data_IF_031525293675
#
_entry.id   IF_031525293675
#
_cell.length_a   1.000
_cell.length_b   1.000
_cell.length_c   1.000
_cell.angle_alpha   90.00
_cell.angle_beta   90.00
_cell.angle_gamma   90.00
#
_symmetry.space_group_name_H-M   'P 1'
#
loop_
_entity.id
_entity.type
_entity.pdbx_description
1 polymer ?
#
# COMPACT_ATOMS: atom_id res chain seq x y z
N UNK A 1 50.55 69.20 43.28
CA UNK A 1 51.10 69.18 44.26
C UNK A 1 50.50 67.65 44.92
N UNK A 2 51.52 66.97 45.07
CA UNK A 2 51.72 65.72 46.54
C UNK A 2 50.86 64.62 45.80
N UNK A 3 52.29 63.57 44.86
CA UNK A 3 52.85 62.10 45.72
C UNK A 3 51.63 61.08 46.47
N UNK A 4 51.92 60.37 45.45
CA UNK A 4 52.81 58.67 46.17
C UNK A 4 52.58 58.18 47.02
N UNK A 5 52.22 57.26 47.15
CA UNK A 5 52.39 55.80 46.95
C UNK A 5 52.09 54.46 47.56
N UNK A 6 51.92 53.50 46.57
CA UNK A 6 52.40 51.94 47.14
C UNK A 6 51.87 51.59 48.71
N UNK A 7 50.96 50.68 49.00
CA UNK A 7 51.03 49.45 49.46
C UNK A 7 49.45 48.70 48.71
N UNK A 8 49.67 47.14 48.65
CA UNK A 8 50.42 46.16 48.96
C UNK A 8 50.68 45.12 47.52
N UNK A 9 51.74 44.16 47.92
CA UNK A 9 52.06 43.03 47.30
C UNK A 9 50.79 42.06 46.88
N UNK A 10 51.20 41.42 45.95
CA UNK A 10 51.67 39.62 45.84
C UNK A 10 50.07 39.16 45.83
N UNK A 11 49.73 38.66 44.64
CA UNK A 11 49.18 37.59 44.77
C UNK A 11 49.35 37.09 43.35
N UNK A 12 50.58 36.41 42.82
CA UNK A 12 50.33 35.76 41.62
C UNK A 12 49.94 34.36 41.60
N UNK A 13 49.34 34.35 40.57
CA UNK A 13 49.04 32.98 40.35
C UNK A 13 48.35 31.80 41.70
N UNK A 14 46.65 31.78 41.19
CA UNK A 14 45.92 30.89 40.97
C UNK A 14 44.36 31.31 40.82
N UNK A 15 44.02 31.74 40.11
CA UNK A 15 43.01 31.85 39.62
C UNK A 15 42.53 30.33 38.43
N UNK A 16 42.10 29.22 39.08
CA UNK A 16 42.07 28.25 38.33
C UNK A 16 40.94 27.92 37.46
N UNK A 17 41.09 27.49 35.89
CA UNK A 17 40.03 27.37 35.03
C UNK A 17 38.76 26.46 36.04
N UNK A 18 37.99 27.51 36.55
CA UNK A 18 37.03 26.73 36.99
C UNK A 18 36.09 26.27 35.52
N UNK A 19 35.49 25.28 35.17
CA UNK A 19 34.83 24.42 34.21
C UNK A 19 33.29 25.46 34.64
N UNK A 20 32.33 26.04 33.77
CA UNK A 20 31.40 26.32 33.74
C UNK A 20 30.47 24.77 33.89
N UNK A 21 30.80 24.36 35.33
CA UNK A 21 29.68 23.39 35.38
C UNK A 21 28.51 23.62 36.17
N UNK A 22 27.72 25.03 35.86
CA UNK A 22 26.61 25.23 36.49
C UNK A 22 25.21 25.57 35.31
N UNK A 23 24.74 24.62 35.09
CA UNK A 23 23.88 24.40 34.65
C UNK A 23 23.44 22.93 34.32
N UNK A 24 23.21 21.75 35.41
CA UNK A 24 22.71 20.44 35.63
C UNK A 24 21.67 20.12 36.15
N UNK A 25 21.16 21.38 36.87
CA UNK A 25 20.17 21.32 37.98
C UNK A 25 18.68 21.91 37.77
N UNK A 26 18.39 22.54 36.42
CA UNK A 26 17.35 23.03 36.07
C UNK A 26 16.26 22.37 35.12
N UNK A 27 17.06 21.18 34.71
CA UNK A 27 16.00 20.80 34.08
C UNK A 27 15.00 19.23 34.25
N UNK A 28 15.33 19.19 35.40
CA UNK A 28 14.29 17.79 36.08
C UNK A 28 13.03 18.07 36.15
N UNK A 29 11.88 18.94 36.53
CA UNK A 29 10.54 18.53 36.10
C UNK A 29 10.26 18.46 34.83
N UNK A 30 10.81 18.86 33.79
CA UNK A 30 11.01 19.34 32.55
C UNK A 30 10.56 17.75 31.49
N UNK A 31 11.49 17.09 31.68
CA UNK A 31 11.87 16.04 30.91
C UNK A 31 11.24 15.11 31.37
N UNK A 32 10.27 15.09 32.12
CA UNK A 32 9.60 13.74 32.06
C UNK A 32 8.41 13.40 30.93
N UNK A 33 7.96 14.30 30.73
CA UNK A 33 6.56 14.14 29.57
C UNK A 33 7.43 13.85 28.08
N UNK A 34 8.52 13.78 28.17
CA UNK A 34 9.58 13.30 26.30
C UNK A 34 10.09 12.12 26.26
N UNK A 35 9.62 11.46 25.68
CA UNK A 35 10.46 9.92 24.98
C UNK A 35 11.49 10.62 24.59
N UNK A 36 12.85 9.94 25.70
CA UNK A 36 14.01 9.97 25.59
C UNK A 36 15.14 9.15 24.70
N UNK A 37 16.15 9.58 24.18
CA UNK A 37 17.47 8.40 23.96
C UNK A 37 16.67 7.82 22.78
N UNK A 38 16.45 8.64 21.37
CA UNK A 38 15.88 8.08 20.58
C UNK A 38 17.05 7.41 19.56
N UNK A 39 17.44 5.98 18.98
CA UNK A 39 18.26 5.56 18.44
C UNK A 39 17.74 4.61 17.55
N UNK A 40 17.70 5.17 16.20
CA UNK A 40 17.88 4.42 14.99
C UNK A 40 18.88 3.40 14.37
N UNK A 41 18.57 2.49 14.49
CA UNK A 41 19.51 1.02 13.46
C UNK A 41 18.78 0.90 12.52
N UNK A 42 19.42 1.13 11.31
CA UNK A 42 19.00 0.20 10.23
C UNK A 42 19.47 -1.23 10.09
N UNK A 43 18.08 -2.10 10.01
CA UNK A 43 18.55 -3.42 10.05
C UNK A 43 19.22 -4.08 8.81
N UNK A 44 19.55 -5.63 8.85
CA UNK A 44 20.63 -6.44 7.80
C UNK A 44 19.53 -6.11 6.51
N UNK A 45 18.94 -6.00 6.63
CA UNK A 45 17.72 -6.11 5.17
C UNK A 45 18.07 -4.76 4.35
N UNK A 46 18.59 -3.62 5.23
CA UNK A 46 19.27 -2.42 3.98
C UNK A 46 18.15 -1.54 3.80
N UNK A 47 17.00 -1.90 4.02
CA UNK A 47 15.30 -0.84 3.86
C UNK A 47 14.58 -0.71 4.91
N UNK A 48 14.97 -0.89 6.24
CA UNK A 48 14.25 -1.08 7.14
C UNK A 48 14.93 -0.71 8.82
N UNK A 49 13.95 0.30 9.24
CA UNK A 49 15.27 1.13 10.20
C UNK A 49 13.89 0.60 11.57
N UNK A 50 15.13 0.34 12.18
CA UNK A 50 14.45 -0.17 13.92
C UNK A 50 14.82 1.12 14.69
N UNK A 51 13.67 1.66 15.50
CA UNK A 51 13.93 2.64 16.35
C UNK A 51 13.92 1.81 17.36
N UNK A 52 14.60 2.59 18.58
CA UNK A 52 14.33 2.13 20.47
C UNK A 52 14.49 3.78 21.17
N UNK A 53 13.79 3.96 22.19
CA UNK A 53 13.64 4.88 23.24
C UNK A 53 13.27 4.30 24.57
N UNK A 54 13.60 5.38 24.94
CA UNK A 54 12.97 5.26 27.04
C UNK A 54 11.54 6.36 26.72
N UNK A 55 10.82 5.43 27.10
CA UNK A 55 9.30 5.57 27.85
C UNK A 55 9.14 6.58 28.15
N UNK A 56 8.53 8.01 28.74
CA UNK A 56 8.52 8.82 29.69
C UNK A 56 7.55 8.35 30.85
N UNK A 57 7.75 9.32 31.74
CA UNK A 57 7.31 8.77 33.07
C UNK A 57 6.00 8.45 33.22
N UNK A 58 5.24 10.02 32.72
CA UNK A 58 3.69 10.11 32.26
C UNK A 58 2.97 9.27 31.53
N UNK A 59 2.05 8.82 31.37
CA UNK A 59 1.35 7.97 30.95
C UNK A 59 0.65 8.68 30.00
N UNK A 60 1.09 8.89 29.19
CA UNK A 60 0.86 9.66 27.74
C UNK A 60 1.27 8.49 26.55
N UNK A 61 0.24 8.44 25.70
CA UNK A 61 0.42 7.88 24.19
C UNK A 61 1.65 9.02 23.84
N UNK A 62 2.05 8.36 22.27
CA UNK A 62 2.89 9.06 21.66
C UNK A 62 2.19 9.00 19.83
N UNK A 63 3.05 9.60 19.84
CA UNK A 63 3.22 9.49 17.89
C UNK A 63 4.72 9.63 17.61
N UNK A 64 5.36 8.84 16.39
CA UNK A 64 6.03 8.95 15.49
C UNK A 64 5.67 8.82 13.97
N UNK A 65 6.97 10.20 14.00
CA UNK A 65 6.91 11.02 12.30
C UNK A 65 7.97 10.72 12.10
N UNK A 66 8.38 10.65 10.44
CA UNK A 66 9.25 10.40 9.73
C UNK A 66 9.51 11.74 8.72
N UNK A 67 10.47 12.30 8.37
CA UNK A 67 10.48 13.37 7.52
C UNK A 67 12.17 13.01 6.72
N UNK A 68 11.96 13.35 5.38
CA UNK A 68 13.26 13.32 4.73
C UNK A 68 14.18 14.79 5.18
N UNK A 69 13.70 15.78 6.11
CA UNK A 69 14.20 16.56 6.43
C UNK A 69 14.14 16.62 7.54
N UNK A 70 15.58 17.50 8.75
CA UNK A 70 15.58 17.18 9.75
C UNK A 70 14.23 17.97 10.45
N UNK A 71 13.39 17.33 11.40
CA UNK A 71 12.25 17.60 12.45
C UNK A 71 12.92 18.76 14.05
N UNK A 72 13.77 19.47 13.71
CA UNK A 72 14.09 20.29 14.56
C UNK A 72 13.54 22.01 14.89
N UNK A 73 11.64 21.85 14.39
CA UNK A 73 11.25 22.98 14.57
C UNK A 73 10.12 22.20 15.20
N UNK A 74 9.13 22.87 15.82
CA UNK A 74 7.26 22.31 15.64
C UNK A 74 6.78 22.22 13.92
N UNK A 75 7.00 23.45 13.44
CA UNK A 75 6.47 23.35 12.09
C UNK A 75 6.67 22.20 11.31
N UNK A 76 7.76 21.68 11.02
CA UNK A 76 8.62 20.67 9.96
C UNK A 76 7.74 19.38 11.20
N UNK A 77 7.85 19.48 12.25
CA UNK A 77 7.10 18.23 12.94
C UNK A 77 6.10 18.61 11.99
N UNK A 78 4.72 19.15 12.27
CA UNK A 78 3.52 18.87 11.56
C UNK A 78 3.78 18.56 10.44
N UNK A 79 4.38 18.89 9.34
CA UNK A 79 4.80 18.41 8.06
C UNK A 79 5.30 17.03 7.96
N UNK A 80 6.05 17.09 8.73
CA UNK A 80 6.61 15.07 8.28
C UNK A 80 5.14 14.22 8.27
N UNK A 81 5.61 13.16 7.82
CA UNK A 81 4.99 11.95 7.82
C UNK A 81 5.03 11.44 8.85
N UNK A 82 3.31 11.27 9.71
CA UNK A 82 2.86 10.00 10.27
C UNK A 82 3.30 8.74 10.45
N UNK A 83 4.29 7.80 10.83
CA UNK A 83 4.60 6.73 10.91
C UNK A 83 3.37 5.76 12.03
N UNK A 84 3.56 6.37 13.40
CA UNK A 84 2.77 5.21 13.87
C UNK A 84 2.03 6.45 14.96
N UNK A 85 0.86 5.87 15.37
CA UNK A 85 0.15 6.56 16.67
C UNK A 85 -0.21 5.56 18.32
N UNK A 86 0.81 5.61 19.24
CA UNK A 86 0.54 4.63 20.18
C UNK A 86 -0.22 4.69 21.35
N UNK A 87 -1.36 4.62 20.96
CA UNK A 87 -2.04 4.72 22.52
C UNK A 87 -1.21 4.14 23.98
N UNK A 88 -1.38 5.11 25.51
CA UNK A 88 -1.06 4.44 26.84
C UNK A 88 -1.39 3.42 26.80
N UNK A 89 -0.61 2.53 27.07
CA UNK A 89 -0.83 0.61 27.39
C UNK A 89 -0.34 0.87 28.70
N UNK A 90 -0.75 0.62 30.07
CA UNK A 90 0.00 0.34 31.57
C UNK A 90 0.60 -1.35 30.95
N UNK A 91 0.08 -1.86 30.28
CA UNK A 91 0.64 -3.41 30.47
C UNK A 91 1.44 -3.61 28.92
N UNK A 92 1.88 -2.52 28.16
CA UNK A 92 2.76 -2.56 27.33
C UNK A 92 3.33 -1.50 26.98
N UNK A 93 4.97 -1.89 27.67
CA UNK A 93 6.06 -0.79 27.14
C UNK A 93 6.73 -1.03 25.68
N UNK A 94 5.66 0.11 25.11
CA UNK A 94 6.69 0.21 23.61
C UNK A 94 7.56 1.27 24.24
N UNK A 95 8.35 0.74 23.70
CA UNK A 95 10.10 0.76 23.59
C UNK A 95 10.58 1.12 22.16
N UNK A 96 10.24 0.18 20.84
CA UNK A 96 11.21 -0.28 19.49
C UNK A 96 9.91 -0.05 18.96
N UNK A 97 10.16 0.11 17.76
CA UNK A 97 9.19 0.30 16.74
C UNK A 97 10.27 0.42 15.41
N UNK A 98 9.84 -0.56 14.15
CA UNK A 98 9.84 -0.99 13.26
C UNK A 98 9.51 -0.69 12.16
N UNK A 99 10.12 0.61 11.33
CA UNK A 99 10.10 1.07 10.08
C UNK A 99 10.27 0.30 8.64
N UNK A 100 9.50 -0.04 7.86
CA UNK A 100 9.32 -0.87 7.04
C UNK A 100 9.72 -1.03 5.77
N UNK A 101 10.53 -1.28 4.89
CA UNK A 101 10.47 -1.28 2.94
C UNK A 101 10.70 0.22 2.91
N UNK A 102 11.29 0.93 3.45
CA UNK A 102 12.28 2.39 3.11
C UNK A 102 12.50 2.50 1.64
N UNK A 103 11.95 3.42 1.03
CA UNK A 103 12.98 3.60 -0.43
C UNK A 103 14.54 4.07 -0.27
N UNK A 104 15.68 4.59 -1.36
CA UNK A 104 16.43 5.10 -0.65
C UNK A 104 16.27 6.10 0.02
N UNK A 105 16.72 6.69 0.63
CA UNK A 105 17.07 8.03 0.67
C UNK A 105 17.86 8.65 2.77
N UNK A 106 17.24 9.51 2.98
CA UNK A 106 17.80 10.36 4.37
C UNK A 106 16.44 10.56 4.79
N UNK A 107 16.53 9.38 6.61
CA UNK A 107 15.07 9.88 7.21
C UNK A 107 15.49 10.22 8.82
N UNK A 108 14.43 11.22 8.87
CA UNK A 108 14.41 11.59 10.27
C UNK A 108 13.61 11.36 10.94
N UNK A 109 13.65 11.26 12.35
CA UNK A 109 12.24 10.85 13.29
C UNK A 109 12.36 11.38 14.16
N UNK A 110 11.09 11.61 14.84
CA UNK A 110 10.70 12.17 16.09
C UNK A 110 9.64 11.41 16.55
N UNK A 111 9.55 11.39 18.25
CA UNK A 111 8.70 11.18 18.87
C UNK A 111 8.38 11.92 19.84
N UNK A 112 7.28 12.14 19.62
CA UNK A 112 5.83 13.28 21.11
C UNK A 112 5.02 13.12 21.74
N UNK A 113 4.72 13.06 22.68
CA UNK A 113 3.52 12.86 23.41
C UNK A 113 2.33 13.52 22.79
N UNK A 114 1.24 12.38 22.81
CA UNK A 114 0.09 13.29 22.25
C UNK A 114 -0.76 14.30 23.02
N UNK A 115 -0.47 14.19 24.36
CA UNK A 115 -0.42 15.50 25.96
C UNK A 115 0.15 16.78 25.06
N UNK A 116 1.09 16.99 24.43
CA UNK A 116 2.43 17.80 24.00
C UNK A 116 1.80 18.34 23.12
N UNK A 117 0.65 17.83 22.19
CA UNK A 117 0.48 18.16 20.29
C UNK A 117 -1.12 18.65 21.08
N UNK A 118 -1.54 18.44 21.75
CA UNK A 118 -3.03 18.68 22.17
C UNK A 118 -2.82 20.11 22.67
N UNK A 119 -2.22 20.32 23.81
CA UNK A 119 -1.64 21.42 24.21
C UNK A 119 -0.69 22.46 23.04
N UNK A 120 -0.27 22.14 21.88
CA UNK A 120 0.52 22.85 21.04
C UNK A 120 1.74 23.31 21.83
N UNK A 121 2.09 22.53 22.71
CA UNK A 121 3.75 22.82 23.71
C UNK A 121 4.41 22.11 22.88
N UNK A 122 5.08 21.30 21.74
CA UNK A 122 5.97 20.40 21.32
C UNK A 122 7.36 20.70 21.48
N UNK A 123 7.83 20.86 22.15
CA UNK A 123 9.48 20.48 22.98
C UNK A 123 10.16 19.67 21.69
N UNK A 124 10.96 19.99 21.07
CA UNK A 124 12.33 19.22 20.39
C UNK A 124 14.18 19.45 20.80
N UNK A 125 13.98 18.27 21.73
CA UNK A 125 15.58 17.86 22.09
C UNK A 125 16.20 17.31 21.05
N UNK A 126 17.20 18.27 20.79
CA UNK A 126 18.09 17.30 19.77
C UNK A 126 18.31 15.64 20.18
N UNK A 127 17.90 14.42 20.17
CA UNK A 127 18.95 13.33 19.97
C UNK A 127 18.29 12.43 21.47
N UNK A 128 17.05 13.37 21.99
CA UNK A 128 15.98 12.65 23.03
C UNK A 128 14.92 12.48 22.45
N UNK A 129 14.48 13.35 21.24
CA UNK A 129 13.34 13.00 20.99
C UNK A 129 13.13 12.92 19.44
N UNK A 130 14.03 13.57 19.31
CA UNK A 130 14.27 13.65 17.42
C UNK A 130 15.60 13.32 17.37
N UNK A 131 16.25 12.91 16.04
CA UNK A 131 17.41 12.12 15.86
C UNK A 131 17.50 13.49 15.07
N UNK A 132 19.17 13.79 15.32
CA UNK A 132 20.09 15.00 14.66
C UNK A 132 20.47 14.79 13.41
N UNK A 133 21.07 13.22 13.32
CA UNK A 133 21.74 12.73 12.28
C UNK A 133 20.63 12.28 11.16
N UNK A 134 20.31 11.73 10.03
CA UNK A 134 19.62 10.88 9.01
C UNK A 134 20.18 9.66 9.20
N UNK A 135 19.17 8.52 9.18
CA UNK A 135 19.23 7.12 8.81
C UNK A 135 19.39 7.32 7.40
N UNK A 136 20.70 6.98 6.66
CA UNK A 136 20.62 6.76 5.27
C UNK A 136 20.61 5.32 4.78
N UNK A 137 19.01 5.18 4.23
CA UNK A 137 19.14 4.47 3.33
C UNK A 137 19.95 4.10 1.93
N UNK A 138 21.08 3.79 1.87
CA UNK A 138 22.21 4.06 0.50
C UNK A 138 21.17 3.19 -0.44
N UNK A 139 20.81 2.01 -0.40
CA UNK A 139 20.92 1.00 -1.29
C UNK A 139 21.59 0.70 -2.68
N UNK A 140 22.89 0.18 -2.31
CA UNK A 140 23.48 -0.73 -3.35
C UNK A 140 24.31 -1.41 -2.36
N UNK A 141 24.10 -3.10 -2.61
CA UNK A 141 25.09 -3.42 -2.30
C UNK A 141 24.12 -4.57 -0.86
N UNK A 142 23.76 -5.81 -0.97
CA UNK A 142 23.13 -6.87 -0.55
C UNK A 142 24.80 -7.35 -0.17
N UNK A 143 25.86 -6.54 1.27
CA UNK A 143 26.21 -7.17 2.12
C UNK A 143 26.20 -8.16 2.64
N UNK A 144 26.11 -9.53 2.24
CA UNK A 144 25.83 -10.72 3.26
C UNK A 144 26.88 -11.02 4.13
N UNK A 145 26.38 -10.30 5.26
CA UNK A 145 27.62 -10.80 6.25
C UNK A 145 26.89 -12.15 6.36
N UNK A 146 28.19 -12.90 6.28
CA UNK A 146 28.13 -14.25 6.71
C UNK A 146 28.60 -14.07 7.94
N UNK A 147 27.74 -14.48 9.09
CA UNK A 147 28.03 -14.81 10.06
C UNK A 147 26.66 -15.00 11.19
N UNK A 148 25.83 -15.78 11.53
CA UNK A 148 24.96 -16.04 12.64
C UNK A 148 23.49 -15.52 12.41
N UNK A 149 22.79 -16.10 11.86
CA UNK A 149 21.41 -15.65 12.63
C UNK A 149 20.60 -17.11 11.89
N UNK A 150 20.64 -18.34 12.74
CA UNK A 150 19.73 -19.69 12.39
C UNK A 150 17.99 -18.99 12.75
N UNK A 151 17.97 -19.05 11.30
CA UNK A 151 16.58 -19.83 10.55
C UNK A 151 15.62 -18.93 9.70
N UNK A 152 16.21 -20.11 8.62
CA UNK A 152 16.29 -19.31 6.96
C UNK A 152 17.54 -18.37 6.47
N UNK A 153 18.78 -18.76 5.57
CA UNK A 153 19.23 -17.91 4.65
C UNK A 153 18.15 -17.31 3.97
N UNK A 154 17.96 -16.27 3.08
CA UNK A 154 17.36 -16.34 2.23
C UNK A 154 18.05 -16.64 1.17
N UNK A 155 17.97 -17.37 0.01
CA UNK A 155 18.76 -17.58 -0.66
C UNK A 155 18.28 -17.20 -1.95
N UNK A 156 19.20 -16.73 -2.85
CA UNK A 156 18.87 -15.53 -4.06
C UNK A 156 19.71 -16.22 -4.87
N UNK A 157 19.82 -16.44 -5.95
CA UNK A 157 20.56 -16.45 -7.17
C UNK A 157 21.52 -15.38 -7.08
N UNK A 158 22.90 -15.27 -7.31
CA UNK A 158 23.70 -14.10 -7.93
C UNK A 158 24.25 -14.12 -9.22
N UNK A 159 24.85 -13.11 -9.61
CA UNK A 159 25.61 -12.45 -10.92
C UNK A 159 24.50 -13.47 -11.32
N UNK A 160 23.43 -13.07 -11.59
CA UNK A 160 22.28 -12.68 -13.10
C UNK A 160 22.64 -11.97 -14.25
N UNK A 161 22.51 -12.76 -15.15
CA UNK A 161 23.25 -11.84 -16.49
C UNK A 161 21.47 -12.24 -17.34
N UNK A 162 21.37 -11.19 -18.18
CA UNK A 162 20.45 -11.27 -19.22
C UNK A 162 20.63 -10.69 -20.93
N UNK A 163 21.38 -11.49 -21.29
CA UNK A 163 21.77 -11.47 -22.82
C UNK A 163 20.91 -11.41 -24.37
N UNK A 164 20.88 -11.01 -25.19
CA UNK A 164 20.48 -11.32 -26.18
C UNK A 164 21.44 -12.67 -26.69
N UNK A 165 21.06 -13.02 -27.71
CA UNK A 165 21.75 -14.06 -28.58
C UNK A 165 20.37 -14.45 -29.60
N UNK A 166 20.76 -14.38 -30.58
CA UNK A 166 20.20 -14.22 -32.05
C UNK A 166 18.88 -13.29 -31.73
N UNK A 167 18.02 -14.64 -31.75
CA UNK A 167 16.16 -14.45 -31.93
C UNK A 167 15.72 -15.27 -30.35
N UNK A 168 16.87 -15.33 -29.37
CA UNK A 168 16.25 -15.00 -27.66
C UNK A 168 16.77 -14.43 -27.10
N UNK A 169 16.64 -14.41 -25.76
CA UNK A 169 17.42 -13.96 -24.41
C UNK A 169 17.68 -15.15 -23.74
N UNK A 170 19.09 -15.05 -23.25
CA UNK A 170 19.59 -16.01 -21.93
C UNK A 170 19.63 -15.43 -20.62
N UNK A 171 18.99 -16.44 -19.74
CA UNK A 171 19.12 -15.74 -18.63
C UNK A 171 20.02 -16.53 -17.86
N UNK A 172 21.34 -16.05 -17.17
CA UNK A 172 22.25 -17.02 -16.58
C UNK A 172 22.41 -16.33 -15.64
N UNK A 173 22.55 -17.61 -14.26
CA UNK A 173 23.21 -17.38 -12.69
C UNK A 173 24.31 -17.77 -12.36
N UNK A 174 24.43 -17.42 -10.76
CA UNK A 174 25.75 -18.51 -10.13
C UNK A 174 24.79 -19.58 -9.44
N UNK A 175 25.09 -20.59 -9.61
CA UNK A 175 24.71 -21.86 -8.97
C UNK A 175 24.86 -22.01 -7.29
N UNK A 176 23.88 -22.10 -6.74
CA UNK A 176 23.88 -22.21 -5.31
C UNK A 176 24.51 -23.60 -4.96
N UNK A 177 25.29 -23.99 -4.01
CA UNK A 177 25.95 -25.34 -3.45
C UNK A 177 25.71 -25.41 -2.31
N UNK A 178 24.04 -25.71 -2.72
CA UNK A 178 22.84 -26.67 -1.50
C UNK A 178 22.30 -27.47 -2.52
N UNK A 179 22.33 -29.05 -2.00
CA UNK A 179 21.19 -29.90 -2.30
C UNK A 179 19.64 -29.69 -2.43
N UNK A 180 18.79 -30.28 -3.49
CA UNK A 180 17.29 -30.03 -3.24
C UNK A 180 16.97 -28.41 -3.32
N UNK A 181 17.59 -28.28 -4.70
CA UNK A 181 17.55 -26.64 -4.63
C UNK A 181 16.35 -26.58 -6.23
N UNK A 182 15.44 -26.27 -6.44
CA UNK A 182 15.05 -25.91 -7.85
C UNK A 182 15.20 -24.36 -8.12
N UNK A 183 15.43 -23.79 -9.38
CA UNK A 183 15.31 -22.47 -9.91
C UNK A 183 13.70 -22.25 -10.40
N UNK A 184 13.15 -20.96 -10.36
CA UNK A 184 11.99 -20.67 -10.99
C UNK A 184 12.46 -19.43 -11.53
N UNK A 185 12.43 -19.56 -13.18
CA UNK A 185 12.39 -18.06 -14.29
C UNK A 185 11.12 -17.66 -14.31
N UNK A 186 11.15 -16.53 -13.93
CA UNK A 186 10.12 -15.73 -14.06
C UNK A 186 9.71 -14.15 -15.20
N UNK A 187 9.24 -14.21 -16.06
CA UNK A 187 9.06 -13.17 -16.54
C UNK A 187 8.13 -12.05 -16.60
N UNK A 188 8.32 -10.43 -16.28
CA UNK A 188 6.87 -9.67 -15.68
C UNK A 188 7.42 -8.61 -17.08
N UNK A 189 6.02 -7.64 -17.23
CA UNK A 189 6.42 -6.38 -17.65
C UNK A 189 6.52 -5.21 -16.32
N UNK A 190 6.48 -6.18 -14.85
CA UNK A 190 5.93 -4.76 -13.88
C UNK A 190 7.65 -5.71 -12.99
N UNK A 191 8.07 -4.61 -11.97
CA UNK A 191 9.01 -5.46 -11.30
C UNK A 191 8.72 -6.51 -10.48
N UNK A 192 9.99 -7.51 -10.11
CA UNK A 192 9.49 -8.82 -9.03
C UNK A 192 9.63 -8.33 -8.03
N UNK A 193 10.19 -7.41 -7.42
CA UNK A 193 10.04 -6.76 -6.14
C UNK A 193 9.15 -6.91 -4.69
N UNK A 194 8.09 -7.07 -5.54
CA UNK A 194 6.63 -7.27 -4.60
C UNK A 194 6.33 -8.67 -5.06
N UNK A 195 5.09 -9.40 -3.72
CA UNK A 195 4.69 -10.75 -3.88
C UNK A 195 3.82 -10.57 -4.94
N UNK A 196 3.01 -9.56 -5.26
CA UNK A 196 1.72 -9.28 -5.76
C UNK A 196 2.13 -9.53 -7.18
N UNK A 197 3.28 -9.11 -7.50
CA UNK A 197 4.02 -8.99 -8.94
C UNK A 197 3.97 -10.40 -9.55
N UNK A 198 4.04 -11.67 -8.55
CA UNK A 198 4.16 -12.92 -9.00
C UNK A 198 2.98 -13.01 -9.58
N UNK A 199 1.44 -12.61 -9.34
CA UNK A 199 0.16 -13.17 -9.79
C UNK A 199 0.32 -12.70 -11.03
N UNK A 200 0.75 -11.69 -11.49
CA UNK A 200 1.28 -11.12 -12.82
C UNK A 200 1.92 -11.85 -13.79
N UNK A 201 3.02 -12.08 -13.07
CA UNK A 201 4.31 -12.91 -14.03
C UNK A 201 4.08 -14.18 -14.24
N UNK A 202 4.52 -14.23 -15.97
CA UNK A 202 4.73 -15.72 -16.28
C UNK A 202 6.28 -16.62 -15.81
N UNK A 203 5.16 -17.07 -14.76
CA UNK A 203 6.22 -19.09 -15.02
C UNK A 203 6.77 -19.49 -15.58
N UNK A 204 7.76 -19.42 -16.53
CA UNK A 204 8.45 -19.60 -17.37
C UNK A 204 8.96 -20.96 -17.35
N UNK A 205 9.31 -21.63 -16.49
CA UNK A 205 10.27 -22.67 -16.23
C UNK A 205 10.95 -23.17 -14.78
N UNK A 206 10.44 -24.62 -14.29
CA UNK A 206 11.15 -24.67 -13.20
C UNK A 206 12.21 -25.42 -13.76
N UNK A 207 13.71 -25.55 -13.18
CA UNK A 207 15.02 -25.88 -13.52
C UNK A 207 15.11 -27.16 -12.29
N UNK A 208 15.48 -28.39 -12.46
CA UNK A 208 16.22 -29.14 -10.90
C UNK A 208 17.88 -29.52 -11.65
N UNK A 209 18.34 -28.86 -10.64
CA UNK A 209 19.61 -29.35 -10.75
C UNK A 209 20.76 -29.02 -11.67
N UNK A 210 21.55 -28.03 -11.30
CA UNK A 210 22.66 -27.94 -12.42
C UNK A 210 22.72 -26.97 -13.34
N UNK A 211 21.78 -27.26 -13.94
CA UNK A 211 21.16 -26.33 -15.14
C UNK A 211 21.02 -24.57 -14.25
N UNK A 212 22.02 -23.45 -15.42
CA UNK A 212 22.32 -22.11 -14.41
C UNK A 212 21.86 -21.33 -15.99
N UNK A 213 21.31 -21.58 -16.71
CA UNK A 213 20.99 -20.65 -17.22
C UNK A 213 19.74 -21.21 -18.46
N UNK A 214 18.78 -20.48 -18.65
CA UNK A 214 17.39 -20.61 -19.86
C UNK A 214 17.51 -19.62 -21.32
N UNK A 215 16.80 -20.19 -21.99
CA UNK A 215 16.65 -19.00 -23.17
C UNK A 215 15.45 -19.07 -23.53
N UNK A 216 15.27 -17.57 -23.51
CA UNK A 216 13.17 -17.40 -23.62
C UNK A 216 13.39 -16.87 -25.23
N UNK A 217 12.22 -16.92 -25.59
CA UNK A 217 12.02 -16.48 -27.27
C UNK A 217 11.38 -15.09 -27.17
N UNK A 218 12.11 -14.04 -28.10
CA UNK A 218 11.71 -12.56 -27.85
C UNK A 218 10.76 -12.63 -28.95
N UNK A 219 10.11 -13.25 -29.33
CA UNK A 219 8.89 -12.74 -30.12
C UNK A 219 7.70 -12.27 -29.83
N UNK A 220 7.34 -11.88 -28.79
CA UNK A 220 6.15 -11.92 -27.86
C UNK A 220 6.59 -10.82 -26.35
N UNK A 221 7.77 -10.47 -27.02
CA UNK A 221 8.16 -9.73 -25.49
C UNK A 221 8.03 -8.14 -25.43
N UNK A 222 7.55 -7.53 -24.40
CA UNK A 222 7.16 -6.45 -24.57
C UNK A 222 8.19 -5.41 -24.44
N UNK A 223 8.11 -4.08 -24.70
CA UNK A 223 9.26 -3.16 -24.98
C UNK A 223 10.36 -4.01 -23.94
N UNK A 224 9.62 -3.13 -22.56
CA UNK A 224 10.58 -3.50 -21.25
C UNK A 224 10.07 -5.22 -20.39
N UNK A 225 10.52 -5.54 -19.98
CA UNK A 225 10.31 -6.58 -19.34
C UNK A 225 11.68 -6.77 -18.25
N UNK A 226 11.37 -7.27 -17.03
CA UNK A 226 11.72 -8.38 -15.61
C UNK A 226 12.14 -9.54 -16.07
N UNK A 227 13.59 -9.86 -16.18
CA UNK A 227 13.47 -11.65 -15.59
C UNK A 227 14.04 -11.42 -13.91
N UNK A 228 13.53 -12.52 -13.73
CA UNK A 228 13.84 -13.15 -12.51
C UNK A 228 13.83 -14.59 -12.12
N UNK A 229 15.01 -15.06 -10.95
CA UNK A 229 15.25 -16.44 -10.81
C UNK A 229 14.91 -16.41 -9.17
N UNK A 230 14.23 -17.06 -8.97
CA UNK A 230 13.99 -17.59 -7.70
C UNK A 230 14.34 -19.10 -7.70
N UNK A 231 14.72 -19.15 -6.13
CA UNK A 231 14.71 -20.67 -5.10
C UNK A 231 14.03 -21.23 -4.30
N UNK A 232 13.93 -22.00 -5.16
CA UNK A 232 13.20 -23.06 -3.63
C UNK A 232 13.38 -24.09 -3.52
N UNK A 233 13.64 -24.75 -1.70
CA UNK A 233 14.74 -25.19 -0.80
C UNK A 233 13.52 -25.70 -0.29
N UNK A 234 13.46 -26.95 0.03
CA UNK A 234 13.02 -27.73 1.23
C UNK A 234 11.30 -27.21 0.57
N UNK A 235 10.57 -27.08 -0.40
CA UNK A 235 8.97 -26.76 -0.57
C UNK A 235 8.91 -25.57 -0.34
N UNK A 236 9.79 -23.96 -0.11
CA UNK A 236 9.78 -22.82 0.00
C UNK A 236 10.00 -22.66 -0.51
N UNK A 237 9.60 -21.41 -1.56
CA UNK A 237 9.75 -20.83 -2.69
C UNK A 237 10.17 -19.37 -2.49
N UNK A 238 11.16 -18.81 -2.24
CA UNK A 238 12.04 -17.08 -2.18
C UNK A 238 11.63 -16.27 -2.91
N UNK A 239 10.30 -15.92 -2.62
CA UNK A 239 9.82 -14.65 -3.35
C UNK A 239 9.44 -13.56 -2.10
N UNK A 240 9.39 -12.38 -2.66
CA UNK A 240 9.68 -11.85 -3.72
C UNK A 240 11.09 -11.70 -4.09
N UNK A 241 11.18 -11.16 -5.38
CA UNK A 241 13.06 -11.19 -5.65
C UNK A 241 13.65 -9.34 -5.54
N UNK A 242 15.29 -9.36 -5.74
CA UNK A 242 15.80 -8.77 -5.65
C UNK A 242 16.66 -7.97 -6.45
N UNK A 243 16.32 -6.41 -6.63
CA UNK A 243 16.57 -6.06 -7.90
C UNK A 243 18.18 -6.04 -7.84
N UNK A 244 19.02 -6.34 -9.30
CA UNK A 244 20.28 -6.39 -9.19
C UNK A 244 20.85 -7.76 -9.06
N UNK A 245 19.70 -8.32 -8.40
CA UNK A 245 20.19 -9.55 -7.36
C UNK A 245 19.87 -10.93 -8.25
N UNK A 246 18.60 -10.99 -8.10
CA UNK A 246 17.63 -12.35 -8.53
C UNK A 246 16.69 -11.92 -9.38
N UNK A 247 16.70 -10.65 -9.57
CA UNK A 247 15.74 -9.89 -11.00
C UNK A 247 16.68 -8.80 -11.99
N UNK A 248 16.46 -8.76 -13.15
CA UNK A 248 16.56 -7.34 -13.79
C UNK A 248 16.05 -7.23 -14.95
N UNK A 249 15.84 -6.17 -15.40
CA UNK A 249 15.27 -5.35 -16.29
C UNK A 249 15.98 -5.51 -17.58
N UNK A 250 15.12 -5.69 -18.23
CA UNK A 250 16.15 -5.73 -19.56
C UNK A 250 15.12 -5.10 -20.58
N UNK A 251 15.69 -4.09 -21.47
CA UNK A 251 15.05 -3.20 -22.77
C UNK A 251 15.28 -3.77 -23.88
N UNK A 252 14.24 -4.82 -24.57
CA UNK A 252 14.02 -5.67 -25.87
C UNK A 252 14.25 -4.85 -27.37
N UNK A 253 14.13 -3.27 -27.38
CA UNK A 253 13.93 -2.83 -28.29
C UNK A 253 12.92 -2.96 -29.42
N UNK A 254 12.16 -3.46 -28.99
CA UNK A 254 11.09 -3.92 -29.60
C UNK A 254 9.79 -2.24 -29.42
N UNK A 255 9.58 -2.53 -31.12
CA UNK A 255 8.61 -0.91 -31.23
C UNK A 255 7.12 -1.25 -30.68
N UNK A 256 7.01 0.28 -29.24
CA UNK A 256 5.76 -0.05 -27.96
C UNK A 256 4.64 -0.01 -28.88
N UNK A 257 4.36 0.18 -30.33
CA UNK A 257 3.11 0.48 -30.71
C UNK A 257 2.69 -0.61 -31.87
N UNK A 258 3.84 -1.35 -31.84
CA UNK A 258 3.55 -2.83 -33.01
C UNK A 258 2.96 -3.78 -31.65
N UNK A 259 3.99 -4.17 -30.61
CA UNK A 259 3.70 -4.87 -29.75
C UNK A 259 1.95 -4.48 -28.66
N UNK A 260 1.66 -3.10 -28.67
CA UNK A 260 0.53 -2.59 -28.05
C UNK A 260 -0.62 -3.22 -29.51
N UNK A 261 -0.40 -3.17 -30.45
CA UNK A 261 -1.03 -3.45 -31.58
C UNK A 261 -1.64 -5.03 -31.77
N UNK A 262 -0.60 -5.66 -31.49
CA UNK A 262 -1.02 -7.04 -31.44
C UNK A 262 -1.71 -7.56 -30.06
N UNK A 263 -1.30 -7.23 -29.44
CA UNK A 263 -1.65 -7.24 -28.02
C UNK A 263 -3.31 -7.34 -27.79
N UNK A 264 -3.89 -6.03 -28.25
CA UNK A 264 -5.11 -5.23 -28.64
C UNK A 264 -6.06 -6.55 -29.85
N UNK A 265 -5.25 -7.17 -30.66
CA UNK A 265 -5.68 -8.35 -31.78
C UNK A 265 -5.92 -9.31 -31.01
N UNK A 266 -4.84 -9.71 -29.94
CA UNK A 266 -5.01 -11.12 -29.67
C UNK A 266 -6.35 -10.35 -28.18
N UNK A 267 -6.64 -9.81 -27.44
CA UNK A 267 -8.00 -9.35 -26.97
C UNK A 267 -9.06 -9.41 -27.60
N UNK A 268 -8.96 -8.76 -28.72
CA UNK A 268 -10.50 -8.76 -29.64
C UNK A 268 -10.58 -10.08 -29.64
N UNK A 269 -9.39 -10.79 -30.19
CA UNK A 269 -10.19 -12.17 -31.00
C UNK A 269 -10.45 -13.04 -29.54
N UNK A 270 -9.60 -13.14 -28.11
CA UNK A 270 -10.62 -13.71 -27.28
C UNK A 270 -11.92 -13.09 -27.12
N UNK A 271 -11.97 -12.41 -27.36
CA UNK A 271 -13.37 -11.48 -26.77
C UNK A 271 -14.78 -12.05 -28.10
N UNK A 272 -14.33 -12.29 -29.23
CA UNK A 272 -15.67 -12.50 -30.51
C UNK A 272 -15.71 -14.15 -30.20
N UNK A 273 -14.91 -14.49 -29.82
CA UNK A 273 -14.44 -16.02 -29.22
C UNK A 273 -15.37 -16.87 -27.99
N UNK A 274 -15.29 -15.60 -27.58
CA UNK A 274 -16.37 -15.80 -25.72
C UNK A 274 -18.02 -15.14 -26.21
N UNK A 275 -17.64 -14.35 -26.94
CA UNK A 275 -18.76 -14.11 -27.56
C UNK A 275 -19.72 -14.89 -28.31
N UNK A 276 -19.14 -15.65 -29.48
CA UNK A 276 -19.82 -17.02 -29.83
C UNK A 276 -19.96 -17.94 -28.91
N UNK A 277 -19.15 -18.26 -28.08
CA UNK A 277 -19.38 -19.09 -27.19
C UNK A 277 -20.79 -19.02 -26.34
N UNK A 278 -20.81 -17.65 -25.85
CA UNK A 278 -22.37 -17.33 -25.01
C UNK A 278 -23.23 -17.13 -26.35
N UNK A 279 -23.50 -16.81 -27.60
CA UNK A 279 -24.22 -16.85 -28.11
C UNK A 279 -24.84 -18.56 -28.59
N UNK A 280 -24.01 -19.18 -28.90
CA UNK A 280 -24.38 -21.22 -29.08
C UNK A 280 -24.62 -20.95 -27.07
N UNK A 281 -24.35 -20.79 -26.20
CA UNK A 281 -25.15 -21.11 -25.11
C UNK A 281 -26.66 -20.40 -24.66
N UNK A 282 -26.70 -19.42 -25.34
CA UNK A 282 -28.05 -18.67 -25.38
C UNK A 282 -29.16 -19.28 -26.31
N UNK A 283 -29.15 -20.22 -27.39
CA UNK A 283 -29.26 -20.62 -28.06
C UNK A 283 -29.72 -22.09 -28.01
N UNK A 284 -28.89 -22.75 -26.67
CA UNK A 284 -29.10 -24.08 -26.08
C UNK A 284 -30.10 -23.93 -25.08
N UNK A 285 -30.16 -22.44 -24.35
CA UNK A 285 -30.58 -22.77 -23.16
C UNK A 285 -32.39 -22.03 -23.65
N UNK A 286 -32.45 -21.62 -25.10
CA UNK A 286 -33.39 -20.63 -25.60
C UNK A 286 -33.98 -22.11 -25.93
N UNK A 287 -33.69 -22.76 -26.51
CA UNK A 287 -33.91 -24.34 -27.07
C UNK A 287 -34.58 -25.25 -26.18
N UNK A 288 -34.15 -24.99 -24.84
CA UNK A 288 -34.24 -26.22 -23.87
C UNK A 288 -35.50 -25.20 -22.79
N UNK A 289 -36.10 -24.13 -23.19
CA UNK A 289 -37.07 -23.46 -22.38
C UNK A 289 -38.31 -23.70 -23.17
N UNK A 290 -37.73 -23.97 -25.29
CA UNK A 290 -38.81 -24.52 -25.96
C UNK A 290 -39.18 -25.77 -25.30
N UNK A 291 -38.53 -26.64 -25.02
CA UNK A 291 -38.44 -27.81 -24.56
C UNK A 291 -39.45 -28.19 -23.25
N UNK A 292 -39.10 -27.68 -22.70
CA UNK A 292 -39.77 -27.47 -21.31
C UNK A 292 -41.32 -26.70 -21.29
N UNK A 293 -41.24 -25.61 -22.03
CA UNK A 293 -42.88 -25.39 -22.79
C UNK A 293 -43.54 -26.27 -23.46
N UNK A 294 -43.42 -27.05 -24.32
CA UNK A 294 -43.53 -28.20 -24.78
C UNK A 294 -44.21 -29.52 -24.21
N UNK A 295 -43.38 -29.70 -22.94
CA UNK A 295 -43.95 -30.64 -21.98
C UNK A 295 -44.63 -29.89 -21.07
N UNK A 296 -44.69 -29.45 -20.89
CA UNK A 296 -45.89 -28.45 -20.07
C UNK A 296 -46.97 -28.31 -20.37
N UNK A 297 -47.39 -28.30 -21.59
CA UNK A 297 -48.46 -28.37 -22.65
C UNK A 297 -48.62 -30.22 -22.76
N UNK A 298 -47.99 -30.89 -22.87
CA UNK A 298 -47.94 -32.18 -22.43
C UNK A 298 -48.29 -32.82 -20.87
N UNK A 299 -48.17 -31.74 -19.92
CA UNK A 299 -48.48 -31.97 -18.75
C UNK A 299 -50.01 -31.74 -18.51
N UNK A 300 -50.41 -30.61 -19.30
CA UNK A 300 -51.96 -30.64 -19.35
C UNK A 300 -52.85 -30.92 -19.70
N UNK A 301 -52.22 -31.98 -20.88
CA UNK A 301 -53.07 -33.18 -20.91
C UNK A 301 -53.14 -34.52 -20.78
N UNK A 302 -52.46 -34.57 -19.56
CA UNK A 302 -52.20 -35.92 -18.75
C UNK A 302 -52.95 -35.78 -17.18
N UNK A 303 -53.15 -34.31 -17.45
CA UNK A 303 -54.29 -33.94 -16.29
C UNK A 303 -55.68 -33.94 -16.19
N UNK A 304 -56.07 -34.10 -17.36
CA UNK A 304 -57.26 -34.60 -17.73
C UNK A 304 -58.36 -36.14 -17.43
N UNK A 305 -57.26 -37.08 -17.18
CA UNK A 305 -57.32 -38.08 -17.21
C UNK A 305 -56.74 -38.43 -15.61
N UNK A 306 -57.18 -39.22 -14.69
CA UNK A 306 -56.95 -40.45 -13.07
C UNK A 306 -56.69 -39.20 -11.79
N UNK A 307 -57.49 -39.88 -11.18
CA UNK A 307 -58.48 -39.68 -10.20
C UNK A 307 -57.09 -40.12 -8.88
N UNK A 308 -57.47 -39.46 -7.66
CA UNK A 308 -57.29 -39.74 -6.14
C UNK A 308 -56.19 -41.14 -5.79
N UNK A 309 -55.38 -40.77 -4.87
CA UNK A 309 -55.16 -41.14 -3.97
C UNK A 309 -54.59 -40.62 -3.05
N UNK A 310 -54.75 -40.84 -1.20
CA UNK A 310 -54.21 -40.00 -0.16
C UNK A 310 -52.73 -39.97 0.37
N UNK A 311 -52.38 -38.67 0.33
CA UNK A 311 -52.11 -38.80 2.55
C UNK A 311 -51.45 -37.28 2.71
N UNK A 312 -51.85 -36.43 3.59
CA UNK A 312 -51.34 -35.48 4.95
C UNK A 312 -50.53 -34.73 4.25
N UNK A 313 -50.90 -33.35 4.43
CA UNK A 313 -50.40 -31.96 4.78
C UNK A 313 -50.72 -31.24 4.67
N UNK A 314 -51.68 -30.03 5.34
CA UNK A 314 -52.18 -28.48 4.87
C UNK A 314 -52.56 -28.09 6.09
N UNK A 315 -52.24 -27.19 7.04
CA UNK A 315 -51.59 -25.77 5.64
C UNK A 315 -51.85 -24.49 6.83
N UNK A 316 -51.19 -23.55 7.14
CA UNK A 316 -51.12 -22.22 7.47
C UNK A 316 -49.71 -21.11 7.55
N UNK A 317 -48.99 -20.50 7.13
CA UNK A 317 -49.99 -19.04 5.98
C UNK A 317 -48.68 -18.91 5.18
N UNK A 318 -48.79 -18.55 3.87
CA UNK A 318 -48.88 -17.24 3.19
C UNK A 318 -47.72 -16.15 3.96
N UNK A 319 -46.78 -15.52 3.15
CA UNK A 319 -46.39 -14.96 1.78
C UNK A 319 -45.19 -14.34 1.52
N UNK A 320 -44.69 -14.47 0.22
CA UNK A 320 -43.24 -14.46 -0.34
C UNK A 320 -42.62 -13.04 -0.42
N UNK A 321 -41.04 -13.32 -0.03
CA UNK A 321 -40.17 -12.19 -0.50
C UNK A 321 -39.79 -12.05 -2.02
N UNK A 322 -39.60 -11.27 -2.25
CA UNK A 322 -39.19 -10.36 -3.80
C UNK A 322 -37.92 -10.80 -4.10
N UNK A 323 -37.47 -11.60 -4.70
CA UNK A 323 -35.99 -11.83 -5.35
C UNK A 323 -35.58 -10.69 -6.06
N UNK A 324 -34.48 -10.09 -5.78
CA UNK A 324 -33.78 -9.01 -6.45
C UNK A 324 -32.28 -10.08 -6.75
N UNK A 325 -31.96 -9.81 -8.18
CA UNK A 325 -31.26 -10.55 -8.95
C UNK A 325 -30.86 -9.78 -10.08
N UNK A 326 -29.97 -9.12 -9.85
CA UNK A 326 -29.34 -8.40 -10.66
C UNK A 326 -27.61 -9.02 -10.93
N UNK A 327 -27.26 -9.76 -12.27
CA UNK A 327 -25.68 -10.25 -12.66
C UNK A 327 -25.06 -9.41 -13.14
N UNK A 328 -23.68 -9.96 -11.81
CA UNK A 328 -22.78 -9.30 -12.29
C UNK A 328 -21.83 -9.51 -13.12
N UNK A 329 -21.12 -7.91 -13.33
CA UNK A 329 -20.23 -8.14 -14.72
C UNK A 329 -19.09 -7.66 -13.90
N UNK A 330 -17.95 -8.68 -14.02
CA UNK A 330 -16.65 -8.94 -13.69
C UNK A 330 -15.92 -7.95 -15.06
N UNK A 331 -15.03 -6.63 -14.33
CA UNK A 331 -13.86 -5.99 -14.81
C UNK A 331 -13.08 -5.77 -14.27
N UNK A 332 -11.99 -6.48 -13.63
CA UNK A 332 -11.20 -6.61 -12.88
C UNK A 332 -10.08 -5.30 -13.28
N UNK A 333 -10.27 -4.03 -13.25
CA UNK A 333 -9.21 -3.39 -13.24
C UNK A 333 -8.26 -3.30 -11.80
N UNK A 334 -7.03 -3.10 -11.58
CA UNK A 334 -6.33 -3.41 -10.00
C UNK A 334 -6.90 -1.75 -9.34
N UNK A 335 -8.21 -1.24 -8.91
CA UNK A 335 -8.44 -0.20 -8.07
C UNK A 335 -7.74 -0.73 -7.01
N UNK A 336 -6.44 -0.01 -6.28
CA UNK A 336 -5.72 0.43 -5.32
C UNK A 336 -7.07 0.92 -4.09
N UNK A 337 -7.27 -0.43 -3.73
CA UNK A 337 -7.96 0.13 -2.06
C UNK A 337 -6.95 0.72 -1.46
N UNK A 338 -7.22 1.80 -1.38
CA UNK A 338 -6.27 3.30 -0.64
C UNK A 338 -7.58 2.63 1.13
N UNK A 339 -6.47 2.06 1.98
CA UNK A 339 -7.11 1.92 3.29
C UNK A 339 -7.56 3.61 4.00
N UNK A 340 -8.22 4.08 3.84
CA UNK A 340 -8.86 5.39 3.98
C UNK A 340 -8.31 5.14 5.85
N UNK A 341 -7.42 6.35 6.08
CA UNK A 341 -6.98 5.90 7.57
C UNK A 341 -7.99 7.00 8.38
N UNK A 342 -8.33 6.09 9.15
CA UNK A 342 -9.49 6.58 9.93
C UNK A 342 -9.11 7.42 11.60
N UNK A 343 -9.16 8.61 11.18
CA UNK A 343 -8.98 9.09 12.57
C UNK A 343 -9.43 10.38 13.20
N UNK A 344 -10.96 10.88 12.44
CA UNK A 344 -11.63 11.97 12.79
C UNK A 344 -13.14 11.95 11.55
N UNK A 345 -13.72 10.62 12.10
CA UNK A 345 -15.19 10.75 11.19
C UNK A 345 -16.00 10.96 12.32
N UNK A 346 -17.29 11.44 10.93
CA UNK A 346 -18.85 11.60 11.72
C UNK A 346 -19.01 10.35 11.44
N UNK A 347 -19.94 9.52 12.27
CA UNK A 347 -19.77 8.33 12.23
C UNK A 347 -20.90 7.97 11.26
N UNK A 348 -21.59 8.75 10.75
CA UNK A 348 -22.93 8.42 10.18
C UNK A 348 -22.32 8.80 8.27
N UNK A 349 -21.44 9.73 8.34
CA UNK A 349 -21.10 9.99 7.02
C UNK A 349 -19.88 8.41 6.73
N UNK A 350 -19.57 7.54 7.63
CA UNK A 350 -18.16 6.24 7.56
C UNK A 350 -19.73 4.82 7.57
N UNK A 351 -20.99 5.51 8.39
CA UNK A 351 -21.68 3.63 8.06
C UNK A 351 -22.56 4.05 6.50
N UNK A 352 -22.52 5.48 6.11
CA UNK A 352 -23.37 5.43 4.59
C UNK A 352 -22.03 4.91 3.74
N UNK A 353 -20.59 5.08 3.92
CA UNK A 353 -19.64 4.91 2.89
C UNK A 353 -19.11 3.21 3.57
N UNK A 354 -19.30 3.00 4.82
CA UNK A 354 -18.98 1.34 4.51
C UNK A 354 -20.23 0.43 4.09
N UNK A 355 -21.24 0.97 4.09
CA UNK A 355 -22.64 0.25 3.72
C UNK A 355 -23.01 0.34 2.51
N UNK A 356 -21.77 1.10 1.88
CA UNK A 356 -22.70 1.65 0.01
C UNK A 356 -21.38 1.68 -0.71
N UNK A 357 -20.49 2.65 -0.64
CA UNK A 357 -19.26 3.07 -1.35
C UNK A 357 -17.93 1.67 -1.26
N UNK A 358 -18.12 1.33 -0.13
CA UNK A 358 -16.91 0.22 -0.05
C UNK A 358 -17.48 -1.17 -0.60
N UNK A 359 -18.59 -1.42 -0.87
CA UNK A 359 -19.36 -2.49 -1.48
C UNK A 359 -19.46 -2.06 -2.81
N UNK A 360 -18.54 -1.01 -3.28
CA UNK A 360 -19.06 -0.47 -5.16
C UNK A 360 -20.29 -0.42 -5.49
N UNK A 361 -21.35 -0.04 -3.99
CA UNK A 361 -22.72 -0.07 -4.57
C UNK A 361 -23.27 1.77 -4.74
N UNK A 362 -22.01 2.30 -5.89
CA UNK A 362 -22.02 3.56 -6.57
C UNK A 362 -23.53 4.64 -6.11
N UNK A 363 -24.60 3.94 -7.05
CA UNK A 363 -26.02 4.43 -7.48
C UNK A 363 -26.52 4.60 -5.85
N UNK A 364 -26.17 3.71 -5.17
CA UNK A 364 -26.92 3.90 -3.33
C UNK A 364 -26.49 4.62 -2.83
N UNK A 365 -24.79 4.79 -3.02
CA UNK A 365 -23.98 5.40 -2.40
C UNK A 365 -24.47 7.84 -3.01
N UNK A 366 -24.49 7.66 -4.44
CA UNK A 366 -24.41 8.64 -4.62
C UNK A 366 -26.34 9.02 -3.44
N UNK A 367 -27.08 8.29 -3.43
CA UNK A 367 -28.47 8.83 -2.93
C UNK A 367 -28.55 9.20 -1.99
N UNK A 368 -27.09 8.84 -0.91
CA UNK A 368 -27.88 8.67 0.10
C UNK A 368 -26.65 9.79 1.03
N UNK A 369 -25.40 9.65 0.13
CA UNK A 369 -24.64 10.68 0.63
C UNK A 369 -25.36 12.32 -0.14
N UNK A 370 -26.02 11.95 -1.04
CA UNK A 370 -26.77 13.26 -1.13
C UNK A 370 -27.61 13.94 -0.11
N UNK A 371 -28.61 12.74 0.30
CA UNK A 371 -29.27 12.76 1.71
C UNK A 371 -28.50 13.32 2.64
N UNK A 372 -27.63 12.92 3.19
CA UNK A 372 -26.84 13.45 3.77
C UNK A 372 -25.79 14.81 3.91
N UNK A 373 -25.22 15.12 2.51
CA UNK A 373 -25.86 16.27 2.47
C UNK A 373 -26.53 17.63 2.62
N UNK A 374 -27.52 16.80 2.55
CA UNK A 374 -28.84 18.10 2.51
C UNK A 374 -28.75 17.92 4.26
N UNK A 375 -28.30 17.22 5.22
CA UNK A 375 -28.76 17.21 6.60
C UNK A 375 -27.88 18.08 7.39
N UNK A 376 -26.48 17.83 6.59
CA UNK A 376 -25.30 18.55 7.67
C UNK A 376 -24.87 19.75 7.24
N UNK A 377 -24.97 20.69 8.72
CA UNK A 377 -23.88 21.94 8.62
C UNK A 377 -22.78 22.05 8.48
N UNK A 378 -22.04 21.35 8.98
CA UNK A 378 -20.77 21.20 8.85
C UNK A 378 -19.89 20.97 7.95
N UNK A 379 -19.25 22.81 7.24
CA UNK A 379 -19.21 22.61 6.26
C UNK A 379 -17.82 21.72 5.53
N UNK A 380 -16.52 21.25 6.90
CA UNK A 380 -15.75 20.07 6.71
C UNK A 380 -16.53 18.93 6.30
N UNK A 381 -17.40 18.18 6.50
CA UNK A 381 -18.17 17.10 6.50
C UNK A 381 -19.14 16.84 5.28
N UNK A 382 -19.82 18.01 4.71
CA UNK A 382 -20.33 18.46 3.66
C UNK A 382 -18.98 18.36 2.76
N UNK A 383 -18.07 18.48 2.79
CA UNK A 383 -17.19 18.21 1.59
C UNK A 383 -16.55 17.39 1.29
N UNK A 384 -16.10 16.25 2.52
CA UNK A 384 -16.36 15.36 2.63
C UNK A 384 -17.15 14.27 1.19
N UNK A 385 -18.40 14.35 1.93
CA UNK A 385 -19.94 13.84 1.33
C UNK A 385 -19.48 14.07 -0.23
N UNK A 386 -19.77 15.11 -0.74
CA UNK A 386 -19.27 16.13 -1.73
C UNK A 386 -18.33 15.27 -2.38
N UNK A 387 -17.04 14.84 -2.05
CA UNK A 387 -15.36 14.13 -2.52
C UNK A 387 -16.19 13.10 -2.93
N UNK A 388 -16.94 12.02 -1.72
CA UNK A 388 -17.52 10.76 -2.82
C UNK A 388 -18.55 10.65 -3.44
N UNK A 389 -19.91 11.50 -3.51
CA UNK A 389 -20.60 11.75 -4.74
C UNK A 389 -19.08 11.77 -5.59
N UNK A 390 -18.61 12.98 -6.04
CA UNK A 390 -17.70 13.08 -6.84
C UNK A 390 -17.15 11.87 -7.40
N UNK A 391 -16.62 10.81 -6.40
CA UNK A 391 -15.94 9.44 -6.71
C UNK A 391 -16.94 8.88 -7.33
N UNK A 392 -17.65 8.54 -6.68
CA UNK A 392 -19.07 7.59 -6.66
C UNK A 392 -19.44 7.80 -8.73
N UNK A 393 -19.16 9.10 -8.88
CA UNK A 393 -19.83 8.94 -10.63
C UNK A 393 -18.57 8.82 -11.38
N UNK A 394 -17.05 8.70 -10.91
CA UNK A 394 -16.19 9.04 -11.22
C UNK A 394 -15.54 7.69 -11.57
N UNK A 395 -15.98 6.56 -10.63
CA UNK A 395 -15.88 4.95 -10.97
C UNK A 395 -17.23 4.32 -11.83
N UNK A 396 -18.14 4.84 -11.90
CA UNK A 396 -19.21 5.06 -13.38
C UNK A 396 -19.23 5.80 -14.56
N UNK A 397 -17.70 5.97 -14.51
CA UNK A 397 -17.12 6.46 -15.53
C UNK A 397 -17.49 7.77 -16.55
N UNK A 398 -18.83 9.00 -15.26
CA UNK A 398 -19.61 10.03 -16.02
C UNK A 398 -18.80 11.27 -15.59
N UNK A 399 -17.59 11.32 -16.34
CA UNK A 399 -16.87 12.56 -15.68
C UNK A 399 -17.19 13.70 -15.97
N UNK A 400 -17.60 14.27 -16.67
CA UNK A 400 -18.42 15.13 -17.04
C UNK A 400 -19.46 15.43 -15.39
N UNK A 401 -19.84 14.26 -15.04
CA UNK A 401 -20.38 14.55 -13.86
C UNK A 401 -19.93 14.94 -12.85
N UNK A 402 -18.50 13.89 -12.61
CA UNK A 402 -17.53 13.59 -11.37
C UNK A 402 -17.24 15.07 -11.63
N UNK A 403 -16.88 15.72 -12.35
CA UNK A 403 -16.15 17.05 -12.84
C UNK A 403 -16.90 18.13 -11.69
N UNK A 404 -18.25 18.45 -12.18
CA UNK A 404 -19.22 19.03 -11.45
C UNK A 404 -19.01 19.36 -9.81
N UNK A 405 -19.11 17.87 -9.51
CA UNK A 405 -18.86 17.78 -7.90
C UNK A 405 -17.21 18.42 -7.49
N UNK A 406 -16.35 17.72 -8.07
CA UNK A 406 -14.54 18.11 -8.15
C UNK A 406 -14.55 19.64 -7.71
N UNK A 407 -15.45 20.38 -8.83
CA UNK A 407 -15.08 21.70 -8.84
C UNK A 407 -15.94 22.94 -8.13
N UNK A 408 -16.71 21.84 -7.28
CA UNK A 408 -17.46 22.85 -5.67
C UNK A 408 -16.82 23.54 -5.20
N UNK A 409 -17.30 24.86 -4.81
CA UNK A 409 -16.30 25.63 -3.57
C UNK A 409 -16.42 25.77 -2.46
N UNK A 410 -17.09 24.90 -2.28
CA UNK A 410 -17.12 23.95 -0.79
C UNK A 410 -16.53 22.92 -0.64
N UNK A 411 -15.93 22.26 -1.45
CA UNK A 411 -15.39 20.87 -1.44
C UNK A 411 -13.70 21.64 -1.38
N UNK A 412 -13.49 22.62 -2.75
CA UNK A 412 -12.08 23.26 -2.84
C UNK A 412 -12.03 23.74 -1.48
N UNK A 413 -12.73 24.34 -0.47
CA UNK A 413 -12.28 25.20 0.39
C UNK A 413 -12.16 24.13 1.72
N UNK A 414 -12.53 22.88 1.89
CA UNK A 414 -12.80 22.22 3.15
C UNK A 414 -12.10 21.27 3.16
N UNK A 415 -12.13 20.55 1.96
CA UNK A 415 -11.42 19.55 1.49
C UNK A 415 -9.67 19.51 0.85
N UNK A 416 -9.02 17.96 1.34
CA UNK A 416 -7.89 18.20 0.66
C UNK A 416 -7.21 18.47 -0.90
N UNK A 417 -6.99 19.55 -0.67
CA UNK A 417 -6.28 20.28 -2.14
C UNK A 417 -6.00 19.66 -3.52
N UNK A 418 -5.02 18.70 -2.65
CA UNK A 418 -4.34 18.00 -3.88
C UNK A 418 -4.55 16.51 -4.59
N UNK A 419 -5.97 16.53 -3.20
CA UNK A 419 -7.07 14.78 -3.70
C UNK A 419 -7.82 15.49 -5.02
N UNK A 420 -8.53 16.58 -4.78
CA UNK A 420 -9.29 17.09 -5.54
C UNK A 420 -8.49 17.34 -6.77
N UNK A 421 -7.54 18.10 -6.96
CA UNK A 421 -7.05 18.57 -8.13
C UNK A 421 -6.50 17.26 -8.82
N UNK A 422 -5.93 16.18 -8.35
CA UNK A 422 -5.89 14.89 -8.85
C UNK A 422 -6.95 14.33 -9.24
N UNK A 423 -8.00 14.53 -8.80
CA UNK A 423 -9.28 13.59 -9.69
C UNK A 423 -9.80 14.44 -10.77
N UNK A 424 -9.40 15.97 -10.80
CA UNK A 424 -10.05 16.86 -11.73
C UNK A 424 -9.43 16.51 -12.82
N UNK A 425 -7.86 16.57 -12.72
CA UNK A 425 -6.84 16.43 -13.83
C UNK A 425 -7.52 14.68 -14.64
N UNK A 426 -7.84 13.54 -13.49
CA UNK A 426 -7.83 12.25 -14.36
C UNK A 426 -9.59 12.50 -14.98
N UNK A 427 -10.41 13.71 -14.16
CA UNK A 427 -11.27 13.65 -15.18
C UNK A 427 -11.31 13.91 -16.55
N UNK A 428 -10.08 15.37 -16.70
CA UNK A 428 -10.30 16.18 -17.95
C UNK A 428 -9.35 14.76 -18.68
N UNK A 429 -8.21 14.69 -18.48
CA UNK A 429 -7.60 13.07 -19.35
C UNK A 429 -7.96 12.01 -19.95
N UNK A 430 -9.44 11.76 -19.05
CA UNK A 430 -10.45 10.51 -19.49
C UNK A 430 -11.23 11.11 -20.54
N UNK A 431 -11.40 12.64 -20.59
CA UNK A 431 -12.44 12.92 -22.19
C UNK A 431 -11.78 13.78 -23.20
N UNK A 432 -10.03 13.46 -23.60
CA UNK A 432 -9.29 13.92 -24.51
C UNK A 432 -9.50 12.47 -24.87
#
# INVERSE_FOLDING_TARGET
MIKINKFLFIAIFWVNIQPIISQSNYQGGFLHNVPTKINGKILTNGNSIKLNWKQPEKRSGFIIVRSNEKIDTQSKFYAASLVKRVRYNARHNFRTFLDKRLPKGEYYYAIVAIDAIKKKNIKLIPNLNYTTKPLEILQDSYRISEHNSSNFPTLFVTNLQVKKEKHFIKISWQPIKKPNITYHIYRSEIPLSKASAFQNATKLISLHKGETSYLDNMEKLAPIVYYGVSVEFDGIEQIPLVENISYLKYKTGNNSYEYLKTKMEVKTTKAKKKYAFLKKAKRKIKNADSIQEERASLANLSNSLECNCSDIMDYRLYIPEGHENSKEYDLQEPFETEEISFTEYNKDLMAILIKTYNKKKYVTAIRELKGFVAQVQAPKEKSEALFFIGLSYFQRRMYDTALKYFLKDELKKYYKKDRVDFYIERCLESKG
#
